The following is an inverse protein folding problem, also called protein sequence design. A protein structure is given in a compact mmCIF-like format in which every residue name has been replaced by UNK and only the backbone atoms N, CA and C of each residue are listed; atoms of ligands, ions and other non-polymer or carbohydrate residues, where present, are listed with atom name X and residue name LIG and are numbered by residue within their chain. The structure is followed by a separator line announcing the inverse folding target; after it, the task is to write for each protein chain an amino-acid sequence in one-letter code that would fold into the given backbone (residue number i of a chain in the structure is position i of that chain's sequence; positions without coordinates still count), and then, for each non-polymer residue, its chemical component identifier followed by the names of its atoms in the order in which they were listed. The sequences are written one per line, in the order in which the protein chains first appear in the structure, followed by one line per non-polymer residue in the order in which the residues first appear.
data_IF_381598718628
#
_entry.id   IF_381598718628
#
_cell.length_a   1.000
_cell.length_b   1.000
_cell.length_c   1.000
_cell.angle_alpha   90.00
_cell.angle_beta   90.00
_cell.angle_gamma   90.00
#
_symmetry.space_group_name_H-M   'P 1'
#
loop_
_entity.id
_entity.type
_entity.pdbx_description
1 polymer ?
#
# COMPACT_ATOMS: atom_id res chain seq x y z
N UNK A 1 12.26 -8.50 5.41
CA UNK A 1 12.25 -6.96 5.17
C UNK A 1 13.31 -6.31 5.34
N UNK A 2 13.51 -5.25 4.25
CA UNK A 2 14.74 -4.65 4.22
C UNK A 2 14.97 -3.75 5.05
N UNK A 3 16.21 -4.12 5.40
CA UNK A 3 16.68 -3.80 6.74
C UNK A 3 16.67 -1.85 6.91
N UNK A 4 16.60 -1.07 6.53
CA UNK A 4 16.59 0.15 5.88
C UNK A 4 15.41 0.66 6.22
N UNK A 5 14.07 -0.30 6.23
CA UNK A 5 12.51 0.43 6.58
C UNK A 5 12.81 0.78 8.00
N UNK A 6 13.19 -0.96 8.77
CA UNK A 6 13.00 -0.65 10.30
C UNK A 6 13.42 0.62 10.61
N UNK A 7 14.68 0.79 10.47
CA UNK A 7 15.39 2.01 11.24
C UNK A 7 14.34 3.26 10.81
N UNK A 8 14.40 3.79 9.93
CA UNK A 8 13.06 5.14 9.43
C UNK A 8 12.12 4.67 10.54
N UNK A 9 11.44 3.59 9.99
CA UNK A 9 9.96 3.14 11.07
C UNK A 9 10.33 3.69 12.29
N UNK A 10 10.90 3.69 12.82
CA UNK A 10 11.63 3.56 14.03
C UNK A 10 11.91 4.72 15.00
N UNK A 11 12.35 5.64 13.89
CA UNK A 11 13.02 7.24 14.16
C UNK A 11 11.30 8.04 14.02
N UNK A 12 11.17 7.88 13.28
CA UNK A 12 9.42 8.17 12.91
C UNK A 12 8.67 8.18 14.65
N UNK A 13 8.44 6.44 14.40
CA UNK A 13 7.77 5.97 15.46
C UNK A 13 8.10 6.94 17.35
N UNK A 14 9.30 7.23 17.46
CA UNK A 14 9.53 8.23 18.38
C UNK A 14 9.66 9.50 18.04
N UNK A 15 10.11 9.99 16.87
CA UNK A 15 10.12 11.18 16.64
C UNK A 15 8.62 11.76 16.89
N UNK A 16 7.59 11.38 16.62
CA UNK A 16 5.76 11.10 17.12
C UNK A 16 5.04 10.88 18.19
N UNK A 17 6.06 10.60 18.19
CA UNK A 17 5.65 10.06 19.93
C UNK A 17 4.77 8.68 20.37
N UNK A 18 4.92 8.02 19.12
CA UNK A 18 3.57 7.06 18.95
C UNK A 18 3.52 6.00 19.91
N UNK A 19 2.88 5.64 20.50
CA UNK A 19 2.53 5.06 21.85
C UNK A 19 1.49 3.53 20.84
N UNK A 20 0.84 3.52 19.82
CA UNK A 20 0.13 2.62 19.01
C UNK A 20 0.75 2.28 17.85
N UNK A 21 0.50 1.33 17.49
CA UNK A 21 0.51 0.90 15.67
C UNK A 21 -0.78 0.32 15.65
N UNK A 22 -1.62 0.38 14.06
CA UNK A 22 -2.75 -0.17 13.69
C UNK A 22 -1.86 -0.83 12.88
N UNK A 23 -2.42 -1.76 12.24
CA UNK A 23 -1.96 -2.57 10.78
C UNK A 23 -2.74 -3.78 10.73
N UNK A 24 -2.73 -4.10 9.54
CA UNK A 24 -3.84 -5.00 9.28
C UNK A 24 -3.21 -6.30 9.37
N UNK A 25 -3.45 -7.58 10.11
CA UNK A 25 -3.39 -9.10 9.66
C UNK A 25 -3.04 -9.37 7.92
N UNK A 26 -1.80 -9.85 8.46
CA UNK A 26 -1.43 -10.18 6.52
C UNK A 26 -0.72 -11.35 6.14
N UNK A 27 0.14 -11.54 7.39
CA UNK A 27 0.88 -12.90 7.51
C UNK A 27 2.72 -12.39 6.46
N UNK A 28 2.28 -10.76 6.08
CA UNK A 28 3.28 -10.24 5.30
C UNK A 28 4.72 -9.94 6.06
N UNK A 29 6.06 -9.32 5.46
CA UNK A 29 7.30 -9.10 5.94
C UNK A 29 6.76 -8.02 6.33
N UNK A 30 5.66 -7.21 5.86
CA UNK A 30 5.49 -5.60 6.87
C UNK A 30 4.84 -6.27 7.76
N UNK A 31 4.28 -6.99 8.24
CA UNK A 31 3.71 -7.25 9.59
C UNK A 31 4.66 -7.49 10.72
N UNK A 32 5.53 -8.58 9.86
CA UNK A 32 6.46 -8.73 10.81
C UNK A 32 8.20 -7.91 11.55
N UNK A 33 7.50 -6.81 10.47
CA UNK A 33 7.89 -5.46 11.20
C UNK A 33 7.49 -4.70 12.11
N UNK A 34 6.70 -4.66 11.95
CA UNK A 34 5.43 -4.02 12.94
C UNK A 34 5.78 -4.84 14.38
N UNK A 35 5.47 -6.03 14.22
CA UNK A 35 5.61 -6.73 15.53
C UNK A 35 6.82 -6.55 16.26
N UNK A 36 8.06 -6.68 15.45
CA UNK A 36 9.37 -6.67 15.60
C UNK A 36 9.55 -4.81 16.40
N UNK A 37 9.35 -4.12 16.03
CA UNK A 37 9.60 -3.04 16.20
C UNK A 37 8.32 -1.86 17.47
N UNK A 38 7.36 -3.03 17.58
CA UNK A 38 6.33 -2.83 18.51
C UNK A 38 6.93 -3.52 20.16
N UNK A 39 7.76 -4.59 19.77
CA UNK A 39 8.36 -4.99 21.24
C UNK A 39 9.38 -4.85 21.01
N UNK A 40 10.39 -3.71 20.19
CA UNK A 40 11.82 -3.20 20.41
C UNK A 40 11.38 -2.03 21.25
N UNK A 41 10.25 -1.09 21.80
CA UNK A 41 10.12 -0.24 21.33
C UNK A 41 8.61 0.28 22.21
N UNK A 42 8.14 -0.77 23.18
CA UNK A 42 7.11 -1.09 24.16
C UNK A 42 5.74 -0.58 23.38
N UNK A 43 5.82 -0.44 22.73
CA UNK A 43 4.27 -0.20 21.87
C UNK A 43 3.13 -0.78 21.71
N UNK A 44 1.80 -0.52 21.63
CA UNK A 44 1.12 -1.00 22.02
C UNK A 44 0.53 -1.31 20.14
N UNK A 45 0.91 -2.82 19.60
CA UNK A 45 0.02 -3.11 18.88
C UNK A 45 -0.62 -3.99 18.56
N UNK A 46 -1.98 -3.18 17.59
CA UNK A 46 -3.26 -3.42 16.93
C UNK A 46 -3.58 -3.96 16.31
N UNK A 47 -3.50 -5.61 15.98
CA UNK A 47 -3.59 -6.01 14.73
C UNK A 47 -5.30 -6.31 14.07
N UNK A 48 -5.74 -5.85 13.35
CA UNK A 48 -7.05 -5.50 12.70
C UNK A 48 -7.01 -7.52 11.93
N UNK A 49 -7.67 -8.13 12.15
CA UNK A 49 -7.86 -9.61 11.46
C UNK A 49 -8.55 -9.21 10.07
N UNK A 50 -8.30 -10.23 9.31
CA UNK A 50 -8.85 -9.78 7.61
C UNK A 50 -10.25 -10.55 8.19
N UNK A 51 -11.01 -9.50 7.32
CA UNK A 51 -12.52 -10.52 7.42
C UNK A 51 -12.95 -11.77 6.28
N UNK A 52 -13.34 -12.39 7.10
CA UNK A 52 -14.10 -13.54 6.40
C UNK A 52 -14.54 -12.73 4.74
N UNK A 53 -13.62 -13.73 3.52
CA UNK A 53 -14.06 -13.68 2.47
C UNK A 53 -15.73 -13.64 2.12
N UNK A 54 -16.04 -12.54 1.80
CA UNK A 54 -17.59 -12.58 1.07
C UNK A 54 -18.49 -14.40 1.01
N UNK A 55 -19.14 -14.52 1.08
CA UNK A 55 -20.35 -15.84 0.81
C UNK A 55 -20.79 -15.34 -1.06
N UNK A 56 -20.29 -16.43 -1.47
CA UNK A 56 -19.55 -16.64 -2.98
C UNK A 56 -18.46 -16.56 -3.81
N UNK A 57 -17.87 -15.88 -2.59
CA UNK A 57 -15.98 -15.75 -3.87
C UNK A 57 -15.58 -17.36 -4.19
N UNK A 58 -15.32 -17.31 -5.42
CA UNK A 58 -14.52 -18.35 -5.72
C UNK A 58 -13.03 -18.31 -5.70
N UNK A 59 -12.84 -19.83 -4.81
CA UNK A 59 -11.55 -19.87 -4.54
C UNK A 59 -11.39 -20.49 -6.07
N UNK A 60 -10.15 -19.80 -6.87
CA UNK A 60 -9.76 -20.04 -8.09
C UNK A 60 -8.55 -20.53 -7.82
N UNK A 61 -8.03 -21.69 -8.53
CA UNK A 61 -6.58 -21.97 -8.47
C UNK A 61 -6.01 -20.99 -9.43
N UNK A 62 -5.04 -21.22 -9.10
CA UNK A 62 -4.00 -19.60 -9.59
C UNK A 62 -4.12 -19.50 -11.18
N UNK A 63 -4.11 -20.60 -11.94
CA UNK A 63 -3.90 -20.43 -13.45
C UNK A 63 -5.43 -19.64 -13.97
N UNK A 64 -6.50 -20.33 -13.44
CA UNK A 64 -7.86 -19.81 -13.88
C UNK A 64 -8.20 -18.48 -13.26
N UNK A 65 -7.85 -17.87 -12.20
CA UNK A 65 -7.77 -16.65 -11.53
C UNK A 65 -6.80 -15.50 -12.60
N UNK A 66 -5.43 -16.34 -12.71
CA UNK A 66 -4.92 -15.45 -13.81
C UNK A 66 -5.82 -15.41 -15.71
N UNK A 67 -6.61 -16.29 -15.81
CA UNK A 67 -6.88 -16.65 -16.94
C UNK A 67 -7.84 -15.52 -17.28
N UNK A 68 -9.19 -15.64 -15.48
CA UNK A 68 -10.33 -14.41 -15.83
C UNK A 68 -9.75 -12.59 -15.79
N UNK A 69 -8.76 -13.08 -14.55
CA UNK A 69 -8.14 -11.42 -14.63
C UNK A 69 -7.82 -10.91 -15.69
N UNK A 70 -7.13 -11.45 -16.79
CA UNK A 70 -6.85 -11.43 -18.26
C UNK A 70 -8.05 -10.98 -18.56
N UNK A 71 -8.95 -11.75 -18.95
CA UNK A 71 -10.34 -11.62 -19.83
C UNK A 71 -11.04 -10.02 -19.23
N UNK A 72 -10.58 -9.93 -17.95
CA UNK A 72 -11.33 -8.79 -17.23
C UNK A 72 -10.47 -7.17 -17.83
N UNK A 73 -9.17 -7.50 -17.87
CA UNK A 73 -8.44 -6.75 -18.73
C UNK A 73 -8.94 -6.20 -19.82
N UNK A 74 -9.11 -7.30 -20.58
CA UNK A 74 -9.34 -7.10 -21.99
C UNK A 74 -10.75 -6.48 -22.24
N UNK A 75 -11.43 -7.03 -21.34
CA UNK A 75 -13.46 -6.25 -21.56
C UNK A 75 -12.64 -4.96 -21.06
N UNK A 76 -12.35 -4.61 -19.85
CA UNK A 76 -11.98 -3.13 -19.60
C UNK A 76 -11.06 -1.90 -19.89
N UNK A 77 -9.87 -2.62 -21.18
CA UNK A 77 -9.09 -1.44 -22.08
C UNK A 77 -9.76 -0.50 -22.37
N UNK A 78 -10.83 -0.31 -22.91
CA UNK A 78 -11.37 0.57 -23.96
C UNK A 78 -11.81 1.73 -23.07
N UNK A 79 -11.67 2.02 -21.77
CA UNK A 79 -12.17 3.17 -21.24
C UNK A 79 -10.99 3.74 -20.33
N UNK A 80 -9.50 3.58 -20.84
CA UNK A 80 -8.54 4.98 -20.39
C UNK A 80 -8.62 5.50 -20.94
N UNK A 81 -9.24 6.99 -20.60
CA UNK A 81 -9.05 8.34 -21.45
C UNK A 81 -7.77 8.55 -20.08
N UNK A 82 -6.00 9.09 -20.54
CA UNK A 82 -5.50 9.41 -19.85
C UNK A 82 -5.77 10.70 -19.29
N UNK A 83 -6.46 10.54 -17.75
CA UNK A 83 -6.07 11.67 -17.09
C UNK A 83 -4.84 12.29 -16.56
N UNK A 84 -4.10 12.39 -18.21
CA UNK A 84 -2.61 12.71 -17.60
C UNK A 84 -3.22 14.55 -17.59
N UNK A 85 -3.36 15.27 -16.43
CA UNK A 85 -3.21 16.80 -16.39
C UNK A 85 -2.31 17.25 -17.26
N UNK A 86 -2.43 17.32 -17.98
CA UNK A 86 -0.91 18.02 -19.40
C UNK A 86 -0.37 19.50 -18.21
N UNK A 87 0.63 19.29 -17.68
CA UNK A 87 1.23 20.67 -17.71
C UNK A 87 0.99 22.06 -17.99
N UNK A 88 0.07 22.99 -18.46
CA UNK A 88 -0.31 24.34 -18.76
C UNK A 88 1.02 24.95 -18.78
N UNK A 89 1.85 25.26 -20.37
CA UNK A 89 2.98 25.57 -20.07
C UNK A 89 2.32 27.47 -19.48
N UNK A 90 3.35 27.73 -18.51
CA UNK A 90 3.49 29.02 -18.31
C UNK A 90 3.84 30.02 -19.58
N UNK A 91 2.99 31.00 -19.77
CA UNK A 91 3.30 32.14 -20.58
C UNK A 91 4.61 32.35 -20.11
N UNK A 92 5.82 32.12 -21.25
CA UNK A 92 7.21 32.80 -20.56
C UNK A 92 6.92 34.44 -20.69
N UNK A 93 6.41 35.07 -19.56
CA UNK A 93 6.38 36.70 -19.21
C UNK A 93 8.36 36.82 -19.73
N UNK A 94 8.38 37.88 -20.65
CA UNK A 94 9.68 38.45 -20.86
C UNK A 94 10.08 39.13 -19.53
N UNK A 95 11.58 38.69 -19.18
CA UNK A 95 12.22 39.45 -18.79
C UNK A 95 12.59 40.57 -19.42
N UNK A 96 12.31 41.96 -20.11
CA UNK A 96 13.24 42.90 -20.82
C UNK A 96 13.89 43.45 -19.45
N UNK A 97 15.41 44.01 -19.76
CA UNK A 97 16.80 44.66 -19.00
C UNK A 97 16.34 45.59 -18.21
#
# INVERSE_FOLDING_TARGET
GRPWSQSVEAALLRRWTISAILARESGSGTEACWRSLASQLQLQLILVQRPSPPTGGMDLELEALLEQAQAWLDQNSASTTPNRAQPQALPSGNRQP
#
